data_IF_495929497109
#
_entry.id   IF_495929497109
#
_cell.length_a   1.000
_cell.length_b   1.000
_cell.length_c   1.000
_cell.angle_alpha   90.00
_cell.angle_beta   90.00
_cell.angle_gamma   90.00
#
_symmetry.space_group_name_H-M   'P 1'
#
loop_
_entity.id
_entity.type
_entity.pdbx_description
1 polymer ?
#
# COMPACT_ATOMS: atom_id res chain seq x y z
N UNK A 1 14.04 -9.54 6.26
CA UNK A 1 12.96 -9.47 5.10
C UNK A 1 11.48 -8.94 5.25
N UNK A 2 11.40 -8.06 4.71
CA UNK A 2 10.14 -7.29 4.70
C UNK A 2 9.21 -8.00 4.71
N UNK A 3 7.95 -7.95 5.78
CA UNK A 3 7.34 -8.89 6.26
C UNK A 3 6.30 -7.82 5.66
N UNK A 4 5.21 -8.34 4.06
CA UNK A 4 4.17 -7.90 3.24
C UNK A 4 3.03 -8.13 4.68
N UNK A 5 1.88 -7.57 4.65
CA UNK A 5 0.29 -7.89 4.96
C UNK A 5 -0.29 -7.39 3.87
N UNK A 6 -1.38 -8.16 3.63
CA UNK A 6 -2.31 -8.22 2.62
C UNK A 6 -3.79 -7.89 3.02
N UNK A 7 -4.72 -7.07 2.09
CA UNK A 7 -5.63 -6.72 2.21
C UNK A 7 -6.56 -6.60 0.95
N UNK A 8 -7.71 -7.44 1.01
CA UNK A 8 -8.44 -8.19 0.30
C UNK A 8 -9.33 -6.62 -0.72
N UNK A 9 -8.79 -6.50 -1.50
CA UNK A 9 -10.33 -5.34 -2.18
C UNK A 9 -10.70 -6.30 -3.40
N UNK A 10 -11.90 -5.37 -3.92
CA UNK A 10 -12.54 -6.22 -5.03
C UNK A 10 -11.57 -6.62 -6.33
N UNK A 11 -10.78 -5.55 -6.86
CA UNK A 11 -10.05 -5.88 -7.97
C UNK A 11 -8.63 -6.66 -7.88
N UNK A 12 -7.78 -6.38 -6.69
CA UNK A 12 -7.09 -6.29 -6.29
C UNK A 12 -6.53 -7.28 -4.91
N UNK A 13 -5.30 -7.92 -4.70
CA UNK A 13 -4.64 -8.47 -3.15
C UNK A 13 -3.80 -7.80 -2.81
N UNK A 14 -3.69 -6.72 -2.37
CA UNK A 14 -2.91 -5.62 -1.91
C UNK A 14 -1.79 -5.90 -0.85
N UNK A 15 -0.45 -6.00 -1.24
CA UNK A 15 0.87 -6.18 -0.18
C UNK A 15 0.86 -4.57 0.14
N UNK A 16 1.24 -5.08 1.52
CA UNK A 16 1.71 -3.94 1.97
C UNK A 16 2.68 -3.55 3.66
N UNK A 17 3.27 -2.79 3.80
CA UNK A 17 3.70 -2.69 4.27
C UNK A 17 3.44 -1.83 5.95
N UNK A 18 3.36 -2.39 7.11
CA UNK A 18 2.88 -1.84 8.14
C UNK A 18 3.82 -1.39 9.72
N UNK A 19 3.72 -0.44 9.98
CA UNK A 19 4.13 0.07 11.35
C UNK A 19 3.81 0.46 12.19
N UNK A 20 3.96 0.49 13.44
CA UNK A 20 2.81 0.96 14.40
C UNK A 20 1.36 0.27 14.62
N UNK A 21 1.02 -0.88 14.17
CA UNK A 21 -0.42 -0.97 14.07
C UNK A 21 -1.50 -0.65 15.25
N UNK A 22 -0.80 -0.23 16.32
CA UNK A 22 -1.67 0.58 17.26
C UNK A 22 -1.71 1.83 17.43
N UNK A 23 -0.80 2.76 16.24
CA UNK A 23 -0.77 4.20 16.28
C UNK A 23 -2.71 4.52 16.20
N UNK A 24 -2.50 5.73 16.87
CA UNK A 24 -4.17 6.64 17.13
C UNK A 24 -4.13 7.26 15.90
N UNK A 25 -3.16 7.50 14.96
CA UNK A 25 -3.51 8.34 13.88
C UNK A 25 -2.84 7.11 12.48
N UNK A 26 -3.53 7.56 11.39
CA UNK A 26 -3.03 6.18 10.17
C UNK A 26 -2.27 7.23 8.85
N UNK A 27 -1.08 6.95 8.69
CA UNK A 27 -0.74 8.01 7.77
C UNK A 27 -0.64 6.55 6.74
N UNK A 28 -0.71 6.80 5.01
CA UNK A 28 -0.53 5.98 4.29
C UNK A 28 0.22 6.99 3.43
N UNK A 29 1.59 5.97 3.08
CA UNK A 29 2.30 6.35 2.34
C UNK A 29 2.58 5.57 0.71
N UNK A 30 2.47 6.58 -0.66
CA UNK A 30 2.25 6.31 -1.85
C UNK A 30 4.03 6.08 -2.31
N UNK A 31 4.45 5.22 -2.60
CA UNK A 31 5.39 4.78 -3.52
C UNK A 31 5.35 5.50 -4.77
N UNK A 32 6.52 6.14 -6.07
CA UNK A 32 6.14 6.50 -7.16
C UNK A 32 7.29 5.08 -7.94
N UNK A 33 7.32 5.65 -9.67
CA UNK A 33 7.82 4.63 -10.53
C UNK A 33 9.36 5.35 -10.39
N UNK A 34 10.18 4.41 -10.22
CA UNK A 34 10.63 2.86 -10.38
C UNK A 34 10.52 2.56 -8.65
N UNK A 35 10.10 3.44 -7.42
CA UNK A 35 10.68 2.57 -6.39
C UNK A 35 9.17 1.63 -5.75
N UNK A 36 9.41 1.45 -4.41
CA UNK A 36 8.57 0.49 -3.74
C UNK A 36 8.42 0.57 -2.59
N UNK A 37 7.33 0.25 -1.55
CA UNK A 37 7.20 1.07 -0.11
C UNK A 37 8.40 0.75 0.75
N UNK A 38 9.51 0.03 0.13
CA UNK A 38 10.25 -0.11 1.19
C UNK A 38 11.45 1.10 1.54
N UNK A 39 10.77 2.36 0.05
CA UNK A 39 11.70 3.49 -0.25
C UNK A 39 11.38 4.85 1.12
N UNK A 40 10.35 4.27 1.81
CA UNK A 40 9.60 4.57 3.06
C UNK A 40 9.99 4.48 4.01
N UNK A 41 10.77 3.67 4.58
CA UNK A 41 11.81 2.85 5.66
C UNK A 41 11.75 4.23 6.82
N UNK A 42 12.43 4.89 6.34
CA UNK A 42 12.93 5.74 7.48
C UNK A 42 11.84 6.99 8.07
N UNK A 43 10.65 7.28 7.06
CA UNK A 43 9.45 8.37 6.73
C UNK A 43 9.14 7.28 8.12
N UNK A 44 8.47 6.25 7.61
CA UNK A 44 7.60 5.29 8.30
C UNK A 44 7.63 4.85 10.04
N UNK A 45 9.13 4.75 10.47
CA UNK A 45 9.74 4.80 11.40
C UNK A 45 9.53 6.09 11.92
N UNK A 46 9.57 7.44 11.89
CA UNK A 46 9.88 8.45 12.06
C UNK A 46 8.13 8.90 12.48
N UNK A 47 7.39 8.73 11.88
CA UNK A 47 5.81 8.81 11.70
C UNK A 47 5.40 8.03 13.13
N UNK A 48 6.30 6.79 12.81
CA UNK A 48 5.19 5.85 14.06
C UNK A 48 5.79 6.25 15.34
N UNK A 49 7.66 6.56 15.35
CA UNK A 49 7.68 7.54 16.97
C UNK A 49 6.47 8.53 17.53
N UNK A 50 6.00 9.37 16.24
CA UNK A 50 5.09 10.19 16.55
C UNK A 50 3.56 9.92 16.47
N UNK A 51 3.77 8.26 16.58
CA UNK A 51 2.24 7.96 17.05
C UNK A 51 1.37 7.42 15.99
N UNK A 52 1.67 7.48 15.16
CA UNK A 52 1.12 7.20 13.81
C UNK A 52 0.96 5.74 13.60
N UNK A 53 0.00 5.00 12.98
CA UNK A 53 -0.32 4.32 12.25
C UNK A 53 0.28 3.80 10.97
N UNK A 54 1.55 3.55 9.91
CA UNK A 54 1.77 3.63 9.05
C UNK A 54 1.55 2.99 8.13
N UNK A 55 0.62 2.51 6.97
CA UNK A 55 0.89 1.55 5.79
C UNK A 55 0.89 2.12 4.75
N UNK A 56 2.14 1.30 4.10
CA UNK A 56 3.16 1.43 2.95
C UNK A 56 2.27 0.69 1.80
N UNK A 57 1.41 0.49 0.90
CA UNK A 57 0.91 -0.38 0.18
C UNK A 57 1.76 0.02 -1.26
N UNK A 58 2.46 -1.68 -1.55
CA UNK A 58 2.59 -1.87 -2.99
C UNK A 58 1.46 -1.09 -3.83
N UNK A 59 1.80 -0.31 -5.37
CA UNK A 59 1.16 0.00 -5.91
C UNK A 59 0.31 -1.45 -6.78
N UNK A 60 -0.70 -1.27 -7.82
CA UNK A 60 -1.01 -2.07 -8.99
C UNK A 60 0.24 -2.57 -10.00
N UNK A 61 0.89 -3.14 -10.26
CA UNK A 61 1.63 -3.76 -11.37
C UNK A 61 3.37 -3.36 -10.72
N UNK A 62 3.18 -3.26 -9.04
CA UNK A 62 4.59 -3.49 -8.24
C UNK A 62 4.52 -5.13 -7.72
N UNK A 63 5.06 -5.52 -7.37
CA UNK A 63 5.38 -6.84 -6.35
C UNK A 63 5.10 -6.70 -4.54
N UNK A 64 4.67 -7.02 -3.95
CA UNK A 64 4.08 -8.11 -4.20
C UNK A 64 2.29 -7.80 -4.95
N UNK A 65 1.70 -6.84 -4.32
CA UNK A 65 0.71 -6.34 -4.96
C UNK A 65 0.31 -7.61 -6.16
N UNK A 66 -0.90 -7.80 -6.45
CA UNK A 66 -1.92 -9.04 -7.73
C UNK A 66 -3.00 -8.45 -8.04
N UNK A 67 -3.29 -8.61 -9.07
CA UNK A 67 -4.69 -8.56 -9.50
C UNK A 67 -5.78 -10.19 -9.18
N UNK A 68 -6.57 -9.59 -8.36
CA UNK A 68 -7.64 -10.82 -8.50
C UNK A 68 -7.88 -11.74 -9.48
N UNK A 69 -8.17 -10.90 -10.74
CA UNK A 69 -8.49 -11.74 -11.54
C UNK A 69 -7.51 -11.61 -12.85
N UNK A 70 -6.94 -12.79 -13.63
CA UNK A 70 -6.13 -12.98 -14.43
C UNK A 70 -6.60 -11.79 -16.08
N UNK A 71 -8.06 -11.88 -16.20
CA UNK A 71 -8.75 -11.44 -17.23
C UNK A 71 -8.67 -9.68 -17.15
N UNK A 72 -8.66 -9.12 -15.71
CA UNK A 72 -8.92 -7.57 -15.63
C UNK A 72 -7.78 -6.86 -16.25
N UNK A 73 -8.19 -5.68 -17.20
CA UNK A 73 -7.00 -4.81 -17.35
C UNK A 73 -5.81 -4.14 -16.72
N UNK A 74 -4.66 -4.32 -17.31
CA UNK A 74 -3.66 -3.90 -16.35
C UNK A 74 -3.69 -2.21 -16.44
N UNK A 75 -4.67 -1.72 -16.39
CA UNK A 75 -4.73 -0.26 -16.49
C UNK A 75 -3.57 0.95 -14.92
N UNK A 76 -2.59 1.58 -15.80
CA UNK A 76 -2.15 2.40 -14.81
C UNK A 76 -2.52 3.54 -15.30
N UNK A 77 -3.56 4.28 -15.45
CA UNK A 77 -4.23 5.51 -15.42
C UNK A 77 -4.20 5.67 -13.42
N UNK A 78 -3.94 7.18 -13.75
CA UNK A 78 -4.74 7.85 -12.37
C UNK A 78 -5.27 7.32 -11.65
N UNK A 79 -6.44 7.77 -11.63
CA UNK A 79 -8.10 7.18 -11.58
C UNK A 79 -7.66 5.75 -11.01
N UNK A 80 -7.46 4.62 -11.68
CA UNK A 80 -7.10 3.64 -11.56
C UNK A 80 -6.36 3.48 -10.48
N UNK A 81 -5.16 3.83 -10.00
CA UNK A 81 -4.19 4.06 -8.40
C UNK A 81 -5.34 5.07 -7.87
N UNK A 82 -6.00 5.98 -7.90
CA UNK A 82 -6.79 6.50 -6.77
C UNK A 82 -7.92 5.39 -6.47
N UNK A 83 -8.73 5.04 -7.01
CA UNK A 83 -9.86 4.18 -6.68
C UNK A 83 -8.95 3.08 -5.62
N UNK A 84 -7.79 2.27 -6.17
CA UNK A 84 -6.98 1.42 -5.31
C UNK A 84 -7.03 1.90 -4.31
N UNK A 85 -6.54 2.99 -3.89
CA UNK A 85 -5.99 3.79 -2.70
C UNK A 85 -7.47 3.62 -1.50
N UNK A 86 -8.24 4.21 -2.24
CA UNK A 86 -9.26 4.33 -1.54
C UNK A 86 -9.97 2.93 -1.34
N UNK A 87 -10.20 1.70 -1.91
CA UNK A 87 -10.60 0.59 -1.79
C UNK A 87 -9.77 -0.08 -0.12
N UNK A 88 -7.78 0.64 -0.45
CA UNK A 88 -7.81 0.01 0.59
C UNK A 88 -7.61 0.44 1.83
N UNK A 89 -8.14 1.92 1.77
CA UNK A 89 -8.38 2.34 3.42
C UNK A 89 -9.40 2.03 3.66
N UNK A 90 -10.48 1.28 2.95
CA UNK A 90 -11.95 1.18 3.08
C UNK A 90 -12.22 -0.64 3.69
N UNK A 91 -11.04 -1.33 3.42
CA UNK A 91 -10.81 -2.72 3.63
C UNK A 91 -9.95 -3.01 5.18
#
# INVERSE_FOLDING_TARGET
>A
MTVYRHAMTASLDVAYLEWNPRGERVAVLLHGWPDSPAGWEAVAQTLSLRGYRVLAPALRGFAPTRFRDPATPRSGRLAALGRDLLEFVDA
#
